data_IF_818876813633
#
_entry.id   IF_818876813633
#
_cell.length_a   1.000
_cell.length_b   1.000
_cell.length_c   1.000
_cell.angle_alpha   90.00
_cell.angle_beta   90.00
_cell.angle_gamma   90.00
#
_symmetry.space_group_name_H-M   'P 1'
#
loop_
_entity.id
_entity.type
_entity.pdbx_description
1 polymer ?
#
# COMPACT_ATOMS: atom_id res chain seq x y z
N UNK A 1 1.55 12.44 -0.29
CA UNK A 1 1.31 12.26 -1.32
C UNK A 1 2.05 10.79 -1.47
N UNK A 2 1.40 9.96 -2.26
CA UNK A 2 1.68 8.69 -3.22
C UNK A 2 3.21 9.22 -3.77
N UNK A 3 4.13 8.81 -3.69
CA UNK A 3 5.59 9.38 -4.73
C UNK A 3 5.62 7.60 -5.48
N UNK A 4 5.41 6.69 -5.30
CA UNK A 4 5.74 5.57 -5.62
C UNK A 4 4.39 5.23 -6.48
N UNK A 5 3.90 6.15 -7.03
CA UNK A 5 2.96 5.37 -7.91
C UNK A 5 3.26 4.81 -9.43
N UNK A 6 4.64 5.60 -10.24
CA UNK A 6 5.21 4.93 -11.12
C UNK A 6 5.59 3.69 -11.36
N UNK A 7 5.48 3.22 -9.94
CA UNK A 7 5.43 1.02 -9.86
C UNK A 7 4.51 1.01 -9.97
N UNK A 8 3.38 1.01 -9.82
CA UNK A 8 2.12 0.73 -9.68
C UNK A 8 1.22 1.10 -10.96
N UNK A 9 1.41 2.00 -11.77
CA UNK A 9 0.33 2.84 -13.02
C UNK A 9 0.00 2.00 -13.45
N UNK A 10 -1.13 2.17 -14.08
CA UNK A 10 -2.08 1.71 -15.11
C UNK A 10 -2.26 2.70 -15.98
N UNK A 11 -1.62 2.61 -17.13
CA UNK A 11 -2.21 3.91 -18.32
C UNK A 11 -3.35 2.74 -19.20
N UNK A 12 -4.04 4.29 -19.78
CA UNK A 12 -5.27 3.94 -20.62
C UNK A 12 -5.01 4.85 -21.97
N UNK A 13 -5.53 3.84 -22.77
CA UNK A 13 -5.55 4.91 -24.14
C UNK A 13 -7.05 5.75 -24.38
N UNK A 14 -7.08 6.55 -24.95
CA UNK A 14 -8.94 7.60 -25.05
C UNK A 14 -9.75 5.95 -25.70
N UNK A 15 -9.04 4.92 -26.05
CA UNK A 15 -10.17 3.88 -26.69
C UNK A 15 -10.36 2.77 -26.20
N UNK A 16 -9.99 3.20 -24.69
CA UNK A 16 -10.25 2.15 -22.97
C UNK A 16 -9.12 0.93 -22.85
N UNK A 17 -8.36 0.85 -24.19
CA UNK A 17 -7.33 -0.01 -24.24
C UNK A 17 -6.20 0.38 -23.03
N UNK A 18 -5.18 -0.54 -22.46
CA UNK A 18 -4.17 -0.83 -21.56
C UNK A 18 -3.05 -0.51 -22.62
N UNK A 19 -2.69 0.79 -22.07
CA UNK A 19 -0.98 1.21 -22.62
C UNK A 19 0.45 0.76 -22.05
N UNK A 20 0.60 -0.48 -21.92
CA UNK A 20 1.71 -1.24 -21.63
C UNK A 20 2.89 -0.12 -21.82
N UNK A 21 2.98 0.19 -23.29
CA UNK A 21 4.42 1.02 -23.47
C UNK A 21 4.51 2.41 -22.44
N UNK A 22 3.39 3.25 -22.78
CA UNK A 22 3.67 4.05 -21.49
C UNK A 22 3.66 3.78 -19.67
N UNK A 23 3.11 2.80 -19.36
CA UNK A 23 3.09 2.10 -18.58
C UNK A 23 4.84 1.75 -18.22
N UNK A 24 5.62 1.32 -18.99
CA UNK A 24 6.67 1.03 -19.04
C UNK A 24 7.87 2.20 -19.01
N UNK A 25 7.53 3.32 -19.85
CA UNK A 25 8.00 4.55 -19.85
C UNK A 25 7.82 5.01 -18.26
N UNK A 26 6.76 5.30 -18.12
CA UNK A 26 6.66 5.67 -16.15
C UNK A 26 7.41 4.78 -15.37
N UNK A 27 7.65 3.54 -15.74
CA UNK A 27 8.59 2.68 -14.06
C UNK A 27 9.90 3.38 -14.79
N UNK A 28 10.61 3.26 -15.94
CA UNK A 28 12.11 3.71 -16.06
C UNK A 28 12.37 5.21 -16.15
N UNK A 29 11.26 6.14 -16.18
CA UNK A 29 11.38 7.41 -15.94
C UNK A 29 11.53 7.67 -13.92
N UNK A 30 10.76 6.62 -13.52
CA UNK A 30 10.56 6.45 -11.83
C UNK A 30 12.05 5.89 -11.61
N UNK A 31 12.39 5.30 -12.01
CA UNK A 31 13.73 4.75 -11.44
C UNK A 31 14.72 5.96 -12.29
N UNK A 32 14.59 6.64 -13.33
CA UNK A 32 15.90 7.33 -13.34
C UNK A 32 15.68 8.83 -11.61
N UNK A 33 14.43 8.55 -11.67
CA UNK A 33 14.22 10.28 -10.66
C UNK A 33 14.65 9.26 -9.47
N UNK A 34 14.77 7.79 -9.30
CA UNK A 34 15.17 7.20 -8.09
C UNK A 34 17.07 7.56 -8.21
N UNK A 35 17.57 7.21 -9.55
CA UNK A 35 19.28 7.17 -9.31
C UNK A 35 19.39 8.88 -9.45
N UNK A 36 18.57 9.86 -9.66
CA UNK A 36 18.81 11.04 -9.08
C UNK A 36 18.77 11.32 -7.88
N UNK A 37 17.97 10.99 -7.03
CA UNK A 37 17.83 11.28 -6.12
C UNK A 37 19.08 10.67 -4.88
N UNK A 38 19.35 9.34 -5.20
CA UNK A 38 20.76 9.01 -4.66
C UNK A 38 22.32 9.23 -4.93
N UNK A 39 21.83 10.58 -5.68
CA UNK A 39 23.21 11.27 -6.21
C UNK A 39 23.25 12.55 -5.23
N UNK A 40 21.88 12.43 -4.26
CA UNK A 40 22.26 13.85 -3.43
C UNK A 40 21.82 13.17 -2.08
N UNK A 41 21.21 11.63 -1.91
CA UNK A 41 20.11 11.83 -0.62
C UNK A 41 20.89 10.37 -0.46
N UNK A 42 21.22 9.36 0.93
CA UNK A 42 21.85 8.79 0.94
C UNK A 42 20.56 7.59 0.90
N UNK A 43 19.43 8.44 1.35
CA UNK A 43 18.27 7.33 1.56
C UNK A 43 17.22 7.66 0.65
N UNK A 44 16.18 6.91 -0.01
CA UNK A 44 15.00 7.20 -0.81
C UNK A 44 14.10 5.98 0.18
N UNK A 45 12.92 7.29 0.06
CA UNK A 45 11.32 6.68 0.54
C UNK A 45 10.47 6.38 0.10
N UNK A 46 10.08 5.71 -0.45
CA UNK A 46 8.96 5.28 -1.70
C UNK A 46 7.53 4.95 -0.95
N UNK A 47 6.10 4.98 -1.37
CA UNK A 47 5.28 4.90 -0.39
C UNK A 47 4.01 5.27 -1.19
N UNK A 48 3.10 3.94 -1.65
CA UNK A 48 1.73 3.59 -2.20
C UNK A 48 1.26 2.89 -1.87
N UNK A 49 0.06 3.13 -1.22
CA UNK A 49 -0.96 2.00 -0.99
C UNK A 49 -1.74 0.87 -1.58
N UNK A 50 -1.20 1.03 -3.31
CA UNK A 50 -1.36 -0.01 -4.24
C UNK A 50 -0.29 -1.10 -4.30
N UNK A 51 0.63 -0.76 -3.91
CA UNK A 51 1.69 -1.61 -3.89
C UNK A 51 1.36 -3.15 -3.51
N UNK A 52 0.91 -3.06 -2.20
CA UNK A 52 0.30 -4.61 -1.66
C UNK A 52 -0.55 -5.53 -2.65
N UNK A 53 -1.44 -4.60 -3.41
CA UNK A 53 -2.54 -5.60 -3.97
C UNK A 53 -1.64 -5.27 -5.31
N UNK A 54 -0.54 -4.35 -6.19
CA UNK A 54 -0.28 -4.80 -7.12
C UNK A 54 0.97 -6.09 -7.40
N UNK A 55 1.59 -6.01 -6.27
CA UNK A 55 2.26 -7.26 -5.65
C UNK A 55 1.62 -8.53 -6.11
N UNK A 56 0.47 -8.57 -5.40
CA UNK A 56 -0.84 -9.91 -5.76
C UNK A 56 -1.15 -10.28 -6.69
N UNK A 57 -1.27 -9.32 -7.58
CA UNK A 57 -2.15 -9.18 -8.66
C UNK A 57 -1.47 -9.14 -9.82
N UNK A 58 -1.36 -8.19 -9.92
CA UNK A 58 -0.92 -6.86 -11.16
C UNK A 58 0.85 -6.95 -11.80
N UNK A 59 1.19 -6.88 -10.92
CA UNK A 59 3.08 -6.72 -10.95
C UNK A 59 3.58 -7.52 -9.87
N UNK A 60 3.23 -9.24 -9.97
CA UNK A 60 4.25 -9.48 -9.30
C UNK A 60 5.80 -9.50 -9.24
N UNK A 61 6.35 -9.02 -10.52
CA UNK A 61 7.86 -9.30 -10.73
C UNK A 61 8.10 -7.79 -10.28
N UNK A 62 7.43 -7.38 -9.88
CA UNK A 62 7.89 -5.41 -9.27
C UNK A 62 9.26 -5.75 -8.65
N UNK A 63 9.16 -6.14 -7.74
CA UNK A 63 10.14 -6.23 -6.25
C UNK A 63 11.59 -7.18 -7.27
N UNK A 64 11.32 -8.09 -8.18
CA UNK A 64 12.60 -8.66 -8.72
C UNK A 64 13.50 -7.70 -9.65
N UNK A 65 12.54 -6.41 -9.95
CA UNK A 65 12.80 -5.62 -10.99
C UNK A 65 13.37 -4.62 -10.31
N UNK A 66 12.61 -4.10 -9.01
CA UNK A 66 13.83 -2.91 -8.16
C UNK A 66 14.91 -3.57 -7.37
N UNK A 67 14.42 -5.30 -7.43
CA UNK A 67 15.94 -5.71 -7.17
C UNK A 67 16.95 -5.74 -8.00
N UNK A 68 17.28 -6.18 -9.30
CA UNK A 68 17.82 -5.85 -10.23
C UNK A 68 17.86 -4.68 -10.19
N UNK A 69 17.72 -3.20 -10.28
CA UNK A 69 17.76 -1.94 -10.33
C UNK A 69 18.88 -1.92 -9.25
N UNK A 70 18.75 -2.34 -8.02
CA UNK A 70 19.06 -1.83 -6.79
C UNK A 70 20.34 -2.36 -6.86
N UNK A 71 21.33 -3.62 -7.71
CA UNK A 71 22.10 -4.54 -7.60
C UNK A 71 22.94 -3.82 -8.37
N UNK A 72 22.15 -3.38 -9.52
CA UNK A 72 22.72 -2.94 -10.49
C UNK A 72 23.62 -1.73 -10.10
N UNK A 73 22.94 -0.61 -9.47
CA UNK A 73 22.98 0.37 -8.47
C UNK A 73 23.82 0.69 -7.51
N UNK A 74 23.97 -0.47 -6.83
CA UNK A 74 24.35 -0.46 -5.44
C UNK A 74 23.83 0.09 -4.18
N UNK A 75 22.25 -0.18 -4.56
CA UNK A 75 21.69 0.39 -3.21
C UNK A 75 20.99 -0.41 -2.46
N UNK A 76 20.75 -0.78 -1.78
CA UNK A 76 19.97 -1.61 -0.33
C UNK A 76 18.18 -1.60 -0.44
N UNK A 77 17.28 -2.45 -1.07
CA UNK A 77 16.03 -2.24 -0.90
C UNK A 77 15.57 -2.76 0.85
N UNK A 78 14.86 -2.20 1.45
CA UNK A 78 14.38 -2.60 2.87
C UNK A 78 12.80 -2.13 2.69
N UNK A 79 11.96 -3.31 2.82
CA UNK A 79 10.54 -3.29 2.78
C UNK A 79 9.62 -3.22 4.60
N UNK A 80 8.84 -1.85 4.81
CA UNK A 80 8.24 -1.85 5.78
C UNK A 80 6.70 -1.88 5.31
N UNK A 81 5.98 -3.22 6.34
CA UNK A 81 4.53 -3.35 5.92
C UNK A 81 4.01 -3.27 7.30
N UNK A 82 2.98 -2.56 7.23
CA UNK A 82 2.05 -2.96 8.53
C UNK A 82 0.61 -3.38 8.04
N UNK A 83 0.70 -4.20 8.84
CA UNK A 83 -0.70 -5.40 8.54
C UNK A 83 -1.55 -5.20 9.73
N UNK A 84 -2.94 -5.26 8.75
CA UNK A 84 -4.15 -5.24 10.15
C UNK A 84 -4.33 -6.64 9.91
N UNK A 85 -5.24 -6.71 11.41
CA UNK A 85 -5.77 -7.85 11.16
C UNK A 85 -6.77 -8.50 10.02
N UNK A 86 -6.99 -9.76 9.75
CA UNK A 86 -7.54 -9.41 8.11
C UNK A 86 -9.16 -9.58 8.31
N UNK A 87 -9.33 -9.51 9.35
CA UNK A 87 -10.85 -9.30 9.71
C UNK A 87 -11.31 -7.99 9.87
N UNK A 88 -10.46 -7.55 10.27
CA UNK A 88 -10.34 -5.79 10.43
C UNK A 88 -10.56 -5.15 9.00
N UNK A 89 -9.62 -5.71 8.17
CA UNK A 89 -8.99 -5.32 7.06
C UNK A 89 -10.40 -5.07 6.28
N UNK A 90 -11.08 -6.45 6.05
CA UNK A 90 -12.18 -6.81 5.41
C UNK A 90 -13.18 -5.88 5.77
N UNK A 91 -13.69 -6.02 7.13
CA UNK A 91 -14.78 -4.52 7.12
C UNK A 91 -13.90 -2.98 7.39
N UNK A 92 -12.81 -2.78 7.46
CA UNK A 92 -12.41 -1.12 7.35
C UNK A 92 -12.67 -1.37 5.38
N UNK A 93 -12.32 -2.78 4.33
CA UNK A 93 -12.81 -2.07 3.48
C UNK A 93 -14.02 -1.91 2.86
N UNK A 94 -15.32 -2.93 2.94
CA UNK A 94 -16.32 -2.65 3.08
C UNK A 94 -17.01 -1.59 3.38
N UNK A 95 -16.51 -1.01 4.62
CA UNK A 95 -16.85 0.61 4.90
C UNK A 95 -16.65 1.97 3.61
N UNK A 96 -14.79 1.84 3.19
CA UNK A 96 -15.20 2.41 2.39
C UNK A 96 -15.70 2.14 1.16
N UNK A 97 -16.15 0.86 0.72
CA UNK A 97 -16.88 0.72 -0.52
C UNK A 97 -18.06 1.57 -0.47
N UNK A 98 -18.54 1.51 0.58
CA UNK A 98 -20.19 2.21 1.43
C UNK A 98 -19.69 3.20 1.23
N UNK A 99 -18.87 3.99 1.73
CA UNK A 99 -18.48 5.53 1.98
C UNK A 99 -18.44 6.27 0.38
N UNK A 100 -17.85 5.47 -0.32
CA UNK A 100 -17.41 5.97 -1.81
C UNK A 100 -18.69 5.80 -2.68
N UNK A 101 -19.20 4.81 -2.80
CA UNK A 101 -20.43 4.31 -3.59
C UNK A 101 -20.01 4.42 -5.40
N UNK A 102 -18.94 3.79 -5.29
CA UNK A 102 -18.30 3.83 -6.72
C UNK A 102 -18.75 2.72 -7.80
N UNK A 103 -19.21 1.53 -6.99
CA UNK A 103 -19.71 -0.41 -7.72
C UNK A 103 -20.64 -0.70 -6.59
N UNK A 104 -21.20 -1.78 -7.36
CA UNK A 104 -22.38 -2.10 -6.67
C UNK A 104 -21.79 -2.83 -5.23
N UNK A 105 -20.66 -2.98 -5.21
CA UNK A 105 -20.63 -3.51 -3.56
C UNK A 105 -20.80 -2.49 -2.57
N UNK A 106 -21.16 -1.11 -3.37
CA UNK A 106 -21.56 -0.47 -1.85
C UNK A 106 -22.65 -0.29 -1.64
N UNK A 107 -23.49 -1.63 -1.99
CA UNK A 107 -24.78 -1.67 -1.88
C UNK A 107 -25.20 -3.55 -0.80
N UNK A 108 -23.99 -3.84 -0.86
CA UNK A 108 -23.83 -5.17 0.03
C UNK A 108 -23.80 -5.13 1.21
N UNK A 109 -24.53 -5.99 1.83
CA UNK A 109 -24.24 -6.24 3.42
C UNK A 109 -22.70 -6.31 3.70
N UNK A 110 -22.35 -6.46 5.23
CA UNK A 110 -21.61 -6.30 5.34
C UNK A 110 -21.02 -8.61 5.13
N UNK A 111 -21.84 -9.04 5.57
CA UNK A 111 -21.76 -10.95 4.97
C UNK A 111 -21.66 -10.67 3.77
N UNK A 112 -22.50 -10.29 2.43
CA UNK A 112 -22.59 -10.59 1.43
C UNK A 112 -20.97 -10.08 0.62
N UNK A 113 -20.55 -8.87 1.57
CA UNK A 113 -19.37 -8.92 1.25
C UNK A 113 -18.17 -9.68 1.22
N UNK A 114 -18.44 -9.81 2.43
CA UNK A 114 -17.25 -11.13 2.98
C UNK A 114 -17.02 -12.13 1.89
N UNK A 115 -18.65 -12.86 1.64
CA UNK A 115 -18.21 -14.31 0.79
C UNK A 115 -18.05 -14.14 -0.45
N UNK A 116 -17.92 -12.48 -1.07
CA UNK A 116 -17.91 -12.61 -2.17
C UNK A 116 -16.38 -12.08 -1.96
N UNK A 117 -16.31 -11.49 -1.24
CA UNK A 117 -14.11 -11.34 -0.72
C UNK A 117 -13.75 -12.68 -0.77
N UNK A 118 -13.56 -13.58 -0.21
CA UNK A 118 -13.25 -14.77 -0.18
C UNK A 118 -12.99 -15.31 -1.27
N UNK A 119 -13.94 -14.97 -2.19
CA UNK A 119 -13.64 -15.99 -3.56
C UNK A 119 -12.98 -14.80 -4.66
N UNK A 120 -12.90 -13.67 -4.68
CA UNK A 120 -12.11 -12.90 -5.65
C UNK A 120 -10.71 -12.40 -4.89
N UNK A 121 -10.62 -12.18 -3.91
CA UNK A 121 -9.43 -11.32 -3.15
C UNK A 121 -8.66 -12.12 -2.22
N UNK A 122 -8.78 -12.99 -1.88
CA UNK A 122 -8.14 -14.47 -1.24
C UNK A 122 -6.62 -14.44 -0.75
N UNK A 123 -5.97 -13.47 -1.94
CA UNK A 123 -4.56 -13.53 -1.82
C UNK A 123 -3.97 -11.97 -1.01
N UNK A 124 -5.09 -11.10 -1.19
CA UNK A 124 -4.84 -9.94 -0.39
C UNK A 124 -4.27 -10.11 1.58
N UNK A 125 -5.33 -11.05 1.25
CA UNK A 125 -5.06 -11.80 3.42
C UNK A 125 -4.15 -13.07 3.61
N UNK A 126 -3.48 -13.14 2.23
CA UNK A 126 -3.06 -14.63 2.52
C UNK A 126 -0.86 -13.68 2.81
N UNK A 127 -1.57 -13.48 4.06
CA UNK A 127 -0.10 -12.37 5.05
C UNK A 127 1.55 -13.09 4.87
N UNK A 128 0.84 -14.44 5.16
CA UNK A 128 2.37 -15.54 5.19
C UNK A 128 2.92 -15.68 3.94
N UNK A 129 2.47 -16.22 3.23
CA UNK A 129 2.53 -16.64 1.41
C UNK A 129 3.66 -15.24 0.79
N UNK A 130 3.01 -13.92 1.39
CA UNK A 130 2.76 -12.87 0.24
C UNK A 130 4.29 -12.47 1.29
N UNK A 131 4.33 -12.09 2.61
CA UNK A 131 6.12 -11.66 2.97
C UNK A 131 7.08 -12.98 2.83
N UNK A 132 6.84 -13.99 2.76
CA UNK A 132 7.73 -15.20 2.37
C UNK A 132 8.13 -14.87 0.85
N UNK A 133 7.18 -14.33 0.38
CA UNK A 133 7.66 -13.73 -1.48
C UNK A 133 8.23 -13.36 -1.78
N UNK A 134 7.87 -11.83 -1.07
CA UNK A 134 8.99 -10.95 -0.41
C UNK A 134 10.05 -11.15 0.31
N UNK A 135 10.29 -11.75 1.32
CA UNK A 135 11.95 -12.01 2.00
C UNK A 135 12.55 -12.85 0.80
N UNK A 136 12.04 -13.67 -0.24
CA UNK A 136 12.68 -14.53 -0.88
C UNK A 136 13.56 -13.44 -2.05
N UNK A 137 13.16 -12.74 -2.17
CA UNK A 137 13.36 -11.18 -3.23
C UNK A 137 14.23 -10.59 -2.73
N UNK A 138 13.48 -10.29 -1.35
CA UNK A 138 15.28 -8.86 -0.49
C UNK A 138 15.70 -9.35 0.46
N UNK A 139 15.73 -10.41 0.82
CA UNK A 139 16.52 -11.47 2.21
C UNK A 139 15.06 -10.98 3.54
N UNK A 140 14.95 -11.62 4.22
CA UNK A 140 14.32 -11.70 5.56
C UNK A 140 14.68 -10.25 6.63
N UNK A 141 16.16 -10.23 6.40
CA UNK A 141 16.96 -8.83 7.40
C UNK A 141 16.26 -7.56 6.58
N UNK A 142 15.57 -7.52 5.79
CA UNK A 142 15.30 -6.25 4.90
C UNK A 142 13.97 -6.07 5.05
N UNK A 143 12.75 -7.52 5.16
CA UNK A 143 11.48 -7.02 5.57
C UNK A 143 11.29 -6.87 6.87
N UNK A 144 10.54 -5.47 7.17
CA UNK A 144 10.27 -5.18 8.55
C UNK A 144 8.87 -5.27 8.32
N UNK A 145 8.17 -6.15 9.45
CA UNK A 145 6.97 -6.03 9.59
C UNK A 145 5.69 -5.72 10.60
N UNK A 146 5.29 -5.14 10.72
CA UNK A 146 4.90 -4.17 12.19
C UNK A 146 3.01 -4.79 11.82
N UNK A 147 3.06 -4.34 12.95
CA UNK A 147 1.17 -4.75 13.13
C UNK A 147 0.92 -3.27 12.91
N UNK A 148 -0.41 -3.20 12.15
CA UNK A 148 -0.82 -1.95 12.05
C UNK A 148 -2.19 -1.42 13.26
N UNK A 149 -1.37 -1.08 14.86
CA UNK A 149 -2.46 -1.26 15.50
C UNK A 149 -1.52 0.08 16.91
N UNK A 150 -2.82 0.95 16.99
CA UNK A 150 -1.44 1.91 18.31
C UNK A 150 -0.98 2.23 19.49
N UNK A 151 -1.68 0.61 20.03
CA UNK A 151 -0.79 0.05 20.79
C UNK A 151 0.19 -0.91 20.60
N UNK A 152 0.61 -0.94 19.55
CA UNK A 152 2.06 -1.42 19.13
C UNK A 152 2.69 -0.50 18.23
N UNK A 153 2.49 0.71 17.94
CA UNK A 153 3.40 2.07 17.26
C UNK A 153 4.23 2.79 18.63
N UNK A 154 5.32 3.14 18.21
CA UNK A 154 6.18 3.84 19.14
C UNK A 154 4.94 5.26 19.23
N UNK A 155 5.03 5.74 20.66
CA UNK A 155 4.35 6.54 21.54
C UNK A 155 2.51 6.51 21.28
N UNK A 156 2.80 5.39 20.73
CA UNK A 156 0.64 5.49 19.69
C UNK A 156 0.90 5.97 18.14
N UNK A 157 1.62 6.56 17.73
CA UNK A 157 1.59 7.18 16.56
C UNK A 157 2.18 6.08 15.29
N UNK A 158 1.69 6.37 14.45
CA UNK A 158 2.26 5.40 13.31
C UNK A 158 3.59 5.82 12.77
N UNK A 159 3.73 7.43 12.60
CA UNK A 159 4.38 8.52 12.23
C UNK A 159 5.90 8.28 12.93
N UNK A 160 5.80 7.96 14.49
CA UNK A 160 7.20 8.08 15.18
C UNK A 160 7.55 6.51 14.88
N UNK A 161 6.39 5.36 14.94
CA UNK A 161 7.23 4.19 14.63
C UNK A 161 7.76 3.85 13.45
N UNK A 162 6.83 4.30 12.40
CA UNK A 162 7.68 4.54 10.88
C UNK A 162 9.17 5.14 10.56
N UNK A 163 9.20 6.43 11.53
CA UNK A 163 10.47 6.99 11.44
C UNK A 163 11.41 6.11 12.58
N UNK A 164 10.99 5.76 13.61
CA UNK A 164 11.71 5.01 14.01
C UNK A 164 12.58 3.51 13.49
N UNK A 165 11.57 3.03 12.91
CA UNK A 165 12.01 1.59 11.71
C UNK A 165 12.79 2.31 10.63
N UNK A 166 13.11 3.18 10.35
CA UNK A 166 13.79 3.72 9.02
C UNK A 166 14.88 4.17 9.90
N UNK A 167 15.74 4.61 11.44
CA UNK A 167 16.29 5.11 11.85
C UNK A 167 16.02 6.40 12.42
N UNK A 168 15.43 6.90 12.23
CA UNK A 168 15.18 8.67 12.60
C UNK A 168 14.32 8.28 14.03
N UNK A 169 14.55 9.21 14.89
CA UNK A 169 13.72 10.09 15.57
C UNK A 169 13.25 11.51 15.15
N UNK A 170 11.84 10.85 15.81
CA UNK A 170 11.14 12.58 15.75
C UNK A 170 12.02 13.60 16.67
N UNK A 171 12.04 14.82 16.38
CA UNK A 171 12.13 15.94 17.55
C UNK A 171 11.61 17.24 16.67
N UNK A 172 11.54 18.12 17.30
CA UNK A 172 10.91 19.73 16.96
C UNK A 172 11.06 20.08 16.00
N UNK A 173 12.44 19.38 14.95
CA UNK A 173 12.93 19.58 13.59
C UNK A 173 11.85 19.08 12.62
N UNK A 174 11.11 18.18 13.29
CA UNK A 174 9.21 17.62 12.07
C UNK A 174 8.48 18.38 12.69
N UNK A 175 7.73 18.77 11.43
CA UNK A 175 6.91 19.35 11.39
C UNK A 175 5.34 18.15 11.21
N UNK A 176 4.66 17.98 12.53
CA UNK A 176 3.84 17.06 12.46
C UNK A 176 2.53 17.89 11.69
N UNK A 177 2.07 17.17 10.73
CA UNK A 177 1.06 17.51 9.54
C UNK A 177 -0.23 17.38 10.93
N UNK A 178 -1.27 18.36 10.93
CA UNK A 178 -2.53 18.12 11.56
C UNK A 178 -3.10 16.88 10.86
N UNK A 179 -3.92 15.83 11.80
CA UNK A 179 -4.14 14.79 11.08
C UNK A 179 -5.63 15.12 10.08
N UNK A 180 -5.45 14.80 8.92
CA UNK A 180 -6.73 14.64 8.03
C UNK A 180 -7.19 13.48 8.16
N UNK A 181 -8.60 13.93 9.35
CA UNK A 181 -9.30 13.02 9.81
C UNK A 181 -9.88 12.24 8.59
N UNK A 182 -9.57 10.97 8.13
CA UNK A 182 -9.70 10.10 7.43
C UNK A 182 -10.98 9.06 8.17
N UNK A 183 -12.01 9.71 8.85
CA UNK A 183 -12.33 8.94 9.91
C UNK A 183 -13.27 8.00 9.09
N UNK A 184 -13.33 6.80 9.77
CA UNK A 184 -14.23 5.82 9.51
C UNK A 184 -15.74 5.93 9.99
N UNK A 185 -16.90 5.43 8.87
CA UNK A 185 -17.68 5.46 9.56
C UNK A 185 -18.30 4.53 10.50
N UNK A 186 -18.79 4.77 11.37
CA UNK A 186 -19.23 3.48 12.56
C UNK A 186 -20.58 3.00 12.19
N UNK A 187 -21.09 2.04 12.72
CA UNK A 187 -21.42 0.76 11.97
C UNK A 187 -22.88 1.09 11.87
N UNK A 188 -23.98 1.77 12.60
CA UNK A 188 -25.14 2.77 12.10
C UNK A 188 -25.03 3.90 11.05
N UNK A 189 -24.10 4.39 10.77
CA UNK A 189 -23.83 5.19 9.79
C UNK A 189 -23.69 4.50 8.66
N UNK A 190 -22.55 3.63 8.81
CA UNK A 190 -22.27 2.59 7.40
C UNK A 190 -23.62 2.07 6.89
N UNK A 191 -24.47 1.78 7.43
CA UNK A 191 -25.31 1.03 7.11
C UNK A 191 -26.71 2.44 6.81
N UNK A 192 -26.61 3.14 7.38
CA UNK A 192 -28.07 3.88 7.18
C UNK A 192 -27.34 4.39 5.34
N UNK A 193 -25.40 5.28 5.00
CA UNK A 193 -25.49 5.34 3.95
C UNK A 193 -25.46 3.80 3.01
N UNK A 194 -24.95 2.36 3.05
CA UNK A 194 -25.17 1.37 2.60
C UNK A 194 -26.88 1.67 1.95
N UNK A 195 -27.97 1.67 2.27
CA UNK A 195 -29.43 2.10 2.18
C UNK A 195 -29.34 3.35 1.18
N UNK A 196 -28.72 3.98 1.28
CA UNK A 196 -29.14 5.74 0.45
C UNK A 196 -28.31 5.30 -0.81
N UNK A 197 -27.34 4.03 -0.48
CA UNK A 197 -26.50 4.00 -2.04
C UNK A 197 -27.43 3.07 -2.62
N UNK A 198 -28.67 2.43 -2.37
CA UNK A 198 -29.39 1.68 -3.12
C UNK A 198 -30.23 2.29 -3.96
#
# INVERSE_FOLDING_TARGET
RRNAHFLVAKVWDADGSRNQSKEKEYFEEGLQQIRTAFGTYDHVILTDESIWHALSYSKKSLLQELKKEADEQKYQIKVIVYLRRQDGLLISRWNQEVKQNFNSVAVMTCEEYLAASEKKEKKIYQYAQKLDEIAAVIGKNNLIVRRFSPKSWKDGSIIHDFMHEIGLDVTEKFQELEESENLRLDKNTTEIKRILNK
#
